data_IF_099835155412
#
_entry.id   IF_099835155412
#
_cell.length_a   1.000
_cell.length_b   1.000
_cell.length_c   1.000
_cell.angle_alpha   90.00
_cell.angle_beta   90.00
_cell.angle_gamma   90.00
#
_symmetry.space_group_name_H-M   'P 1'
#
loop_
_entity.id
_entity.type
_entity.pdbx_description
1 polymer ?
#
# COMPACT_ATOMS: atom_id res chain seq x y z
N UNK A 1 -1.69 -12.36 21.21
CA UNK A 1 -1.93 -12.19 19.53
C UNK A 1 -1.93 -13.07 18.72
N UNK A 2 -2.89 -13.82 17.68
CA UNK A 2 -2.64 -15.03 16.97
C UNK A 2 -1.99 -14.53 15.42
N UNK A 3 -1.36 -15.57 15.05
CA UNK A 3 -0.86 -15.11 13.36
C UNK A 3 -1.27 -15.86 12.84
N UNK A 4 -1.68 -16.13 11.52
CA UNK A 4 -2.44 -16.68 10.47
C UNK A 4 -1.54 -16.75 9.39
N UNK A 5 -1.30 -17.57 8.79
CA UNK A 5 -1.06 -17.27 6.87
C UNK A 5 -1.61 -18.42 6.21
N UNK A 6 -1.85 -17.74 4.96
CA UNK A 6 -2.34 -18.34 3.87
C UNK A 6 -1.57 -19.04 3.03
N UNK A 7 -1.27 -20.26 3.00
CA UNK A 7 -0.07 -20.86 1.77
C UNK A 7 -0.44 -21.59 0.77
N UNK A 8 0.07 -21.67 -0.60
CA UNK A 8 -0.33 -22.95 -1.28
C UNK A 8 0.19 -24.38 -0.80
N UNK A 9 -0.12 -25.08 -0.30
CA UNK A 9 -0.09 -26.27 0.19
C UNK A 9 -0.44 -27.42 -0.70
N UNK A 10 0.28 -28.06 -1.50
CA UNK A 10 -0.32 -29.55 -2.09
C UNK A 10 -0.91 -29.14 -3.21
N UNK A 11 -1.06 -27.71 -3.39
CA UNK A 11 -2.14 -26.84 -4.62
C UNK A 11 -3.43 -26.77 -4.30
N UNK A 12 -3.47 -26.68 -3.03
CA UNK A 12 -4.33 -26.30 -2.18
C UNK A 12 -4.20 -25.06 -1.46
N UNK A 13 -5.08 -23.78 -1.23
CA UNK A 13 -5.13 -23.18 -0.39
C UNK A 13 -5.30 -23.41 1.38
N UNK A 14 -4.43 -23.16 2.28
CA UNK A 14 -4.48 -23.71 3.72
C UNK A 14 -3.86 -22.97 4.57
N UNK A 15 -5.14 -22.59 5.46
CA UNK A 15 -4.47 -21.42 6.84
C UNK A 15 -3.47 -22.31 7.56
N UNK A 16 -2.33 -21.50 8.09
CA UNK A 16 -1.74 -22.13 8.84
C UNK A 16 -1.13 -21.27 9.80
N UNK A 17 -0.41 -21.63 10.80
CA UNK A 17 0.29 -20.99 11.98
C UNK A 17 1.50 -21.07 12.03
N UNK A 18 2.33 -20.53 12.25
CA UNK A 18 4.06 -19.99 12.89
C UNK A 18 4.48 -21.62 14.02
N UNK A 19 5.00 -22.33 13.73
CA UNK A 19 5.33 -22.96 15.16
C UNK A 19 7.34 -23.20 14.80
N UNK A 20 7.90 -21.90 15.27
CA UNK A 20 9.12 -21.69 15.01
C UNK A 20 9.41 -21.50 13.34
N UNK A 21 10.34 -21.93 13.01
CA UNK A 21 11.19 -21.81 11.48
C UNK A 21 9.97 -22.56 10.20
N UNK A 22 8.91 -23.59 10.96
CA UNK A 22 7.56 -24.09 10.14
C UNK A 22 6.19 -23.19 10.01
N UNK A 23 5.34 -23.84 9.18
CA UNK A 23 4.54 -23.20 8.98
C UNK A 23 3.61 -24.37 9.45
N UNK A 24 2.49 -24.38 10.15
CA UNK A 24 1.75 -25.99 10.35
C UNK A 24 0.28 -25.73 10.14
N UNK A 25 0.00 -26.79 9.50
CA UNK A 25 -1.65 -26.51 9.22
C UNK A 25 -2.39 -27.01 10.30
N UNK A 26 -4.02 -27.01 10.51
CA UNK A 26 -4.68 -27.74 11.59
C UNK A 26 -4.50 -28.70 11.59
N UNK A 27 -4.28 -29.55 10.47
CA UNK A 27 -4.57 -31.38 10.48
C UNK A 27 -2.97 -31.72 10.35
N UNK A 28 -1.41 -30.96 10.93
CA UNK A 28 -0.16 -31.26 11.20
C UNK A 28 0.14 -31.03 10.25
N UNK A 29 0.31 -30.57 9.04
CA UNK A 29 1.28 -30.87 7.91
C UNK A 29 2.44 -29.59 8.65
N UNK A 30 3.66 -29.53 7.95
CA UNK A 30 4.27 -28.52 8.06
C UNK A 30 5.27 -28.49 6.69
N UNK A 31 5.53 -27.20 6.54
CA UNK A 31 6.53 -26.89 5.65
C UNK A 31 7.48 -25.48 6.15
N UNK A 32 8.31 -25.61 5.38
CA UNK A 32 9.34 -24.58 6.40
C UNK A 32 8.94 -23.35 5.70
N UNK A 33 9.31 -22.22 6.94
CA UNK A 33 8.49 -20.81 6.18
C UNK A 33 9.10 -20.57 4.78
N UNK A 34 10.33 -20.25 4.93
CA UNK A 34 11.24 -20.31 3.59
C UNK A 34 10.65 -20.89 2.14
N UNK A 35 10.15 -21.71 2.38
CA UNK A 35 9.85 -23.25 1.52
C UNK A 35 8.39 -22.50 0.56
N UNK A 36 7.46 -22.01 1.80
CA UNK A 36 6.26 -22.09 1.44
C UNK A 36 6.10 -20.84 0.45
N UNK A 37 5.30 -21.23 -0.46
CA UNK A 37 4.44 -20.72 -1.93
C UNK A 37 3.27 -19.42 -0.80
N UNK A 38 3.68 -18.51 -0.09
CA UNK A 38 2.18 -17.35 -0.06
C UNK A 38 1.43 -17.22 -0.48
N UNK A 39 0.30 -17.18 -0.12
CA UNK A 39 -0.81 -16.22 -0.46
C UNK A 39 -1.15 -15.02 0.37
N UNK A 40 -2.35 -14.36 -0.42
CA UNK A 40 -2.51 -12.99 0.47
C UNK A 40 -3.48 -13.66 1.72
N UNK A 41 -3.18 -12.93 3.02
CA UNK A 41 -4.00 -13.38 4.08
C UNK A 41 -5.01 -13.10 4.30
N UNK A 42 -6.05 -12.87 3.23
CA UNK A 42 -7.36 -12.31 2.80
C UNK A 42 -8.12 -12.11 1.59
N UNK A 43 -9.41 -12.67 1.31
CA UNK A 43 -9.72 -12.45 0.12
C UNK A 43 -10.94 -10.92 -0.03
N UNK A 44 -10.50 -10.34 -0.69
CA UNK A 44 -11.53 -8.75 0.12
C UNK A 44 -12.31 -9.04 -1.43
N UNK A 45 -13.35 -8.39 -1.09
CA UNK A 45 -14.21 -8.10 -2.57
C UNK A 45 -13.65 -6.61 -2.80
N UNK A 46 -13.46 -6.15 -2.52
CA UNK A 46 -12.55 -4.48 -2.14
C UNK A 46 -11.68 -4.18 -1.38
N UNK A 47 -10.86 -3.15 -2.34
CA UNK A 47 -9.35 -2.89 -1.02
C UNK A 47 -9.79 -1.22 -1.68
N UNK A 48 -9.67 -0.77 -0.26
CA UNK A 48 -9.87 0.79 -0.31
C UNK A 48 -9.03 1.20 0.36
N UNK A 49 -8.40 2.54 -0.15
CA UNK A 49 -7.14 3.23 0.18
C UNK A 49 -7.67 5.02 0.83
N UNK A 50 -6.78 5.49 1.60
CA UNK A 50 -6.97 6.24 2.35
C UNK A 50 -5.36 7.39 1.33
N UNK A 51 -6.05 8.67 0.89
CA UNK A 51 -4.78 8.89 0.43
C UNK A 51 -3.99 9.64 1.30
N UNK A 52 -3.29 10.14 1.50
CA UNK A 52 -2.27 11.19 2.52
C UNK A 52 -2.42 10.79 3.73
N UNK A 53 -1.97 10.03 4.64
CA UNK A 53 -2.53 10.18 6.05
C UNK A 53 -1.20 10.50 7.24
N UNK A 54 -0.22 10.29 6.40
CA UNK A 54 0.72 10.80 7.01
C UNK A 54 1.51 12.15 7.48
N UNK A 55 1.64 12.47 8.65
CA UNK A 55 2.04 13.76 8.75
C UNK A 55 3.98 14.23 8.10
N UNK A 56 4.46 13.18 8.01
CA UNK A 56 6.12 13.25 6.93
C UNK A 56 5.59 13.42 5.96
N UNK A 57 4.73 12.25 5.06
CA UNK A 57 4.40 12.66 3.78
C UNK A 57 3.53 13.95 3.03
N UNK A 58 2.80 14.35 4.11
CA UNK A 58 2.08 15.70 3.65
C UNK A 58 3.33 16.88 3.74
N UNK A 59 4.72 16.78 4.81
CA UNK A 59 5.51 17.66 4.88
C UNK A 59 6.20 17.42 3.73
N UNK A 60 6.66 16.00 3.50
CA UNK A 60 7.44 16.01 2.16
C UNK A 60 6.54 16.71 1.02
N UNK A 61 5.35 16.72 0.65
CA UNK A 61 4.64 17.00 -0.33
C UNK A 61 4.03 18.96 -0.61
N UNK A 62 4.57 19.40 0.68
CA UNK A 62 4.25 20.64 1.53
C UNK A 62 2.56 20.74 0.94
N UNK A 63 2.03 19.79 1.31
CA UNK A 63 0.60 19.89 0.86
C UNK A 63 -0.34 20.04 2.47
N UNK A 64 -1.30 20.44 2.06
CA UNK A 64 -2.71 20.09 3.23
C UNK A 64 -3.29 19.15 3.64
N UNK A 65 -3.76 18.54 4.26
CA UNK A 65 -4.97 17.24 4.56
C UNK A 65 -5.84 18.51 4.37
N UNK A 66 -7.03 17.72 3.92
CA UNK A 66 -8.64 18.05 3.92
C UNK A 66 -8.67 17.75 5.06
N UNK A 67 -10.19 18.68 5.21
CA UNK A 67 -10.96 18.36 7.08
C UNK A 67 -11.42 16.50 6.91
N UNK A 68 -11.35 15.85 6.28
CA UNK A 68 -11.88 14.23 6.32
C UNK A 68 -10.88 13.48 5.61
N UNK A 69 -10.50 12.31 5.22
CA UNK A 69 -9.87 11.58 4.22
C UNK A 69 -10.71 11.54 3.25
N UNK A 70 -9.95 11.13 2.11
CA UNK A 70 -10.41 11.26 0.96
C UNK A 70 -9.85 9.72 0.18
N UNK A 71 -10.37 8.82 -0.29
CA UNK A 71 -10.38 7.43 -0.44
C UNK A 71 -10.26 7.11 -1.99
N UNK A 72 -9.11 6.08 -2.44
CA UNK A 72 -9.39 5.68 -3.82
C UNK A 72 -9.42 3.85 -3.24
N UNK A 73 -9.92 3.15 -4.44
CA UNK A 73 -9.96 1.99 -4.88
C UNK A 73 -8.36 1.22 -5.74
N UNK A 74 -8.04 0.18 -5.29
CA UNK A 74 -7.38 -1.10 -6.16
C UNK A 74 -8.39 -1.75 -6.25
N UNK A 75 -8.55 -2.26 -7.65
CA UNK A 75 -9.10 -3.58 -8.32
C UNK A 75 -8.76 -4.87 -7.66
N UNK A 76 -9.73 -6.12 -7.09
CA UNK A 76 -8.87 -6.89 -6.51
C UNK A 76 -8.15 -7.61 -7.11
N UNK A 77 -7.82 -7.91 -8.47
CA UNK A 77 -6.57 -7.85 -8.89
C UNK A 77 -5.14 -7.21 -9.45
N UNK A 78 -5.27 -6.16 -8.38
CA UNK A 78 -4.29 -6.07 -8.07
C UNK A 78 -3.55 -6.52 -6.54
N UNK A 79 -4.07 -7.62 -6.00
CA UNK A 79 -3.81 -8.48 -4.69
C UNK A 79 -2.69 -9.34 -5.24
N UNK A 80 -1.48 -9.15 -4.47
CA UNK A 80 -0.34 -9.86 -4.57
C UNK A 80 -0.20 -10.46 -3.14
N UNK A 81 0.89 -11.35 -3.38
CA UNK A 81 1.14 -12.39 -2.17
C UNK A 81 2.38 -11.69 -1.35
N UNK A 82 2.87 -12.42 -0.15
CA UNK A 82 4.36 -11.87 -0.01
C UNK A 82 4.93 -12.97 -0.86
N UNK A 83 6.93 -12.37 -1.50
CA UNK A 83 7.34 -13.20 -2.10
C UNK A 83 7.01 -13.50 -3.38
N UNK A 84 5.78 -12.52 -3.98
CA UNK A 84 5.81 -12.63 -5.68
C UNK A 84 6.37 -11.41 -5.96
N UNK A 85 6.31 -11.59 -7.15
CA UNK A 85 6.99 -10.28 -8.26
C UNK A 85 5.72 -9.52 -8.02
N UNK A 86 6.61 -7.88 -8.39
CA UNK A 86 5.50 -6.59 -8.40
C UNK A 86 6.19 -6.37 -10.02
N UNK A 87 5.35 -6.46 -11.05
CA UNK A 87 5.77 -5.88 -12.46
C UNK A 87 5.72 -4.81 -12.59
N UNK A 88 6.72 -3.97 -12.93
CA UNK A 88 6.71 -2.75 -14.23
C UNK A 88 6.71 -2.93 -15.38
N UNK A 89 5.76 -2.66 -16.08
CA UNK A 89 5.74 -3.08 -16.95
C UNK A 89 6.28 -2.03 -18.36
N UNK A 90 7.30 -2.36 -19.02
CA UNK A 90 7.42 -1.36 -20.08
C UNK A 90 6.17 -1.04 -20.68
N UNK A 91 7.15 0.54 -21.24
CA UNK A 91 8.49 1.22 -20.70
C UNK A 91 8.02 2.19 -19.55
N UNK A 92 7.15 1.92 -18.90
CA UNK A 92 7.02 2.62 -17.08
C UNK A 92 8.35 2.78 -16.60
N UNK A 93 8.87 3.74 -16.02
CA UNK A 93 9.41 4.70 -15.40
C UNK A 93 9.07 4.60 -13.72
N UNK A 94 7.96 4.80 -13.23
CA UNK A 94 7.61 5.48 -12.28
C UNK A 94 6.96 4.58 -11.25
N UNK A 95 7.53 3.56 -10.94
CA UNK A 95 6.38 2.39 -10.34
C UNK A 95 7.57 2.80 -8.65
N UNK A 96 6.35 3.58 -7.85
CA UNK A 96 7.07 3.69 -6.85
C UNK A 96 6.24 2.62 -5.62
N UNK A 97 7.48 2.47 -4.50
CA UNK A 97 6.51 1.52 -3.47
C UNK A 97 5.96 2.24 -2.46
N UNK A 98 4.31 1.90 -1.64
CA UNK A 98 4.40 2.79 -0.38
C UNK A 98 4.06 2.13 0.48
N UNK A 99 4.87 1.45 1.80
CA UNK A 99 4.47 0.68 2.37
C UNK A 99 3.32 1.65 3.30
N UNK A 100 2.75 -0.15 3.88
CA UNK A 100 1.32 0.49 4.55
C UNK A 100 0.73 -0.58 5.44
N UNK A 101 0.33 -0.61 5.91
CA UNK A 101 -0.72 -1.51 7.09
C UNK A 101 -1.99 -1.36 6.61
N UNK A 102 -2.39 -3.33 6.27
CA UNK A 102 -3.67 -3.51 5.78
C UNK A 102 -4.49 -3.81 7.39
N UNK A 103 -5.39 -2.99 7.02
CA UNK A 103 -6.41 -3.65 7.88
C UNK A 103 -7.61 -4.59 7.16
N UNK A 104 -8.04 -5.73 8.06
CA UNK A 104 -8.68 -6.82 7.39
C UNK A 104 -10.05 -6.89 7.98
N UNK A 105 -11.44 -6.73 6.95
CA UNK A 105 -12.59 -6.62 8.05
C UNK A 105 -12.70 -8.13 8.17
N UNK A 106 -13.25 -8.62 9.36
CA UNK A 106 -13.95 -9.50 10.01
C UNK A 106 -15.07 -9.91 10.16
N UNK A 107 -16.07 -8.74 10.36
CA UNK A 107 -17.35 -9.24 10.49
C UNK A 107 -18.52 -7.92 9.36
N UNK A 108 -19.38 -7.80 8.77
CA UNK A 108 -19.97 -7.43 8.22
C UNK A 108 -20.21 -5.82 9.11
N UNK A 109 -19.61 -4.90 8.26
CA UNK A 109 -19.29 -3.29 9.29
C UNK A 109 -20.66 -2.43 8.68
N UNK A 110 -21.03 -1.79 9.43
CA UNK A 110 -21.74 -0.59 8.85
C UNK A 110 -22.44 0.44 9.89
N UNK A 111 -22.33 1.42 9.27
CA UNK A 111 -22.93 2.82 10.06
C UNK A 111 -22.10 2.48 12.24
N UNK A 112 -20.82 2.37 12.31
CA UNK A 112 -20.23 2.02 13.34
C UNK A 112 -19.65 3.63 13.84
N UNK A 113 -19.57 3.90 15.19
CA UNK A 113 -18.64 4.13 15.64
C UNK A 113 -16.84 3.80 15.90
N UNK A 114 -15.49 4.69 15.46
CA UNK A 114 -14.20 4.43 15.77
C UNK A 114 -14.03 3.70 17.03
N UNK A 115 -15.10 4.09 18.23
CA UNK A 115 -14.98 2.81 19.50
C UNK A 115 -15.21 1.65 19.23
N UNK A 116 -16.36 1.26 18.50
CA UNK A 116 -17.08 0.07 18.35
C UNK A 116 -15.86 -0.91 16.88
N UNK A 117 -15.09 -0.06 15.91
CA UNK A 117 -14.37 -0.35 14.66
C UNK A 117 -13.79 -1.62 15.25
N UNK A 118 -12.54 -1.48 15.86
CA UNK A 118 -12.33 -2.46 16.24
C UNK A 118 -12.94 -4.24 16.85
N UNK A 119 -14.38 -3.66 17.07
CA UNK A 119 -15.04 -5.52 16.85
C UNK A 119 -15.44 -5.96 15.82
N UNK A 120 -14.85 -5.22 14.47
CA UNK A 120 -15.18 -5.86 13.05
C UNK A 120 -13.57 -5.78 12.12
N UNK A 121 -12.77 -5.87 13.22
CA UNK A 121 -11.72 -6.28 12.38
C UNK A 121 -11.70 -7.47 12.10
N UNK A 122 -10.67 -8.38 11.64
CA UNK A 122 -10.34 -9.64 11.85
C UNK A 122 -8.88 -9.66 12.42
N UNK A 123 -7.97 -8.42 11.73
CA UNK A 123 -6.62 -8.58 12.23
C UNK A 123 -5.91 -7.75 11.11
N UNK A 124 -4.66 -7.17 11.43
CA UNK A 124 -3.67 -6.78 10.34
C UNK A 124 -2.67 -6.77 10.06
N UNK A 125 -2.64 -6.32 8.83
CA UNK A 125 -1.32 -7.11 8.20
C UNK A 125 -0.53 -6.33 7.66
N UNK A 126 0.44 -6.52 6.86
CA UNK A 126 1.60 -5.31 6.12
C UNK A 126 1.13 -5.77 4.76
N UNK A 127 1.27 -4.16 3.83
CA UNK A 127 0.65 -4.03 2.95
C UNK A 127 1.94 -3.23 2.38
N UNK A 128 2.05 -2.85 0.94
CA UNK A 128 2.58 -2.25 -0.19
C UNK A 128 2.10 -1.66 -1.73
N UNK A 129 1.27 -0.57 -0.97
CA UNK A 129 0.63 0.46 -2.04
C UNK A 129 1.28 0.97 -3.20
N UNK A 130 1.68 -0.10 -4.46
CA UNK A 130 2.70 0.57 -5.45
C UNK A 130 1.58 1.30 -6.29
N UNK A 131 2.35 2.45 -6.64
CA UNK A 131 1.94 3.39 -7.93
C UNK A 131 2.44 3.46 -8.76
N UNK A 132 2.07 3.15 -10.47
CA UNK A 132 2.60 3.83 -11.57
C UNK A 132 2.29 5.09 -11.96
N UNK A 133 3.23 5.94 -11.89
CA UNK A 133 3.09 6.88 -11.84
C UNK A 133 2.76 7.99 -12.96
N UNK A 134 3.47 6.90 -14.11
CA UNK A 134 3.24 7.13 -15.25
C UNK A 134 1.87 7.71 -16.09
N UNK A 135 0.89 7.18 -15.01
CA UNK A 135 -0.32 7.51 -15.41
C UNK A 135 -0.68 8.86 -14.91
N UNK A 136 -0.49 9.22 -13.89
CA UNK A 136 -1.01 10.07 -13.26
C UNK A 136 -1.73 11.72 -13.55
N UNK A 137 -0.81 11.74 -14.92
CA UNK A 137 -1.83 12.92 -15.82
C UNK A 137 -3.07 12.54 -15.95
N UNK A 138 -3.60 11.61 -16.00
CA UNK A 138 -4.61 11.59 -16.71
C UNK A 138 -5.51 10.39 -15.80
N UNK A 139 -5.13 9.82 -14.79
CA UNK A 139 -5.91 9.46 -13.50
C UNK A 139 -5.74 10.14 -12.04
N UNK A 140 -5.10 11.59 -12.38
CA UNK A 140 -4.73 12.13 -10.81
C UNK A 140 -5.83 12.42 -9.63
N UNK A 141 -7.39 11.89 -10.36
CA UNK A 141 -8.96 12.20 -9.76
C UNK A 141 -8.70 10.62 -9.12
N UNK A 142 -8.81 9.68 -9.89
CA UNK A 142 -9.68 8.37 -9.55
C UNK A 142 -8.26 7.39 -8.89
N UNK A 143 -7.14 7.20 -9.12
CA UNK A 143 -6.15 6.97 -9.00
C UNK A 143 -6.12 5.38 -9.71
N UNK A 144 -7.27 5.25 -10.49
CA UNK A 144 -7.87 3.26 -10.79
C UNK A 144 -5.92 2.82 -11.66
N UNK A 145 -5.91 3.72 -12.53
CA UNK A 145 -4.58 3.31 -13.43
C UNK A 145 -3.04 3.13 -13.02
N UNK A 146 -3.01 4.70 -11.92
CA UNK A 146 -1.94 4.23 -11.18
C UNK A 146 -1.43 3.60 -10.14
N UNK A 147 -3.17 3.03 -9.32
CA UNK A 147 -3.10 2.31 -8.07
C UNK A 147 -3.26 0.83 -8.46
N UNK A 148 -3.96 0.36 -10.19
CA UNK A 148 -4.98 -0.61 -10.00
C UNK A 148 -4.09 -1.72 -10.73
N UNK A 149 -3.12 -1.65 -11.26
CA UNK A 149 -2.36 -2.39 -12.64
C UNK A 149 -2.14 -3.72 -11.45
N UNK A 150 -2.42 -4.97 -11.98
CA UNK A 150 -2.56 -6.05 -11.22
C UNK A 150 -1.02 -6.51 -10.52
N UNK A 151 -0.23 -7.15 -9.37
CA UNK A 151 0.49 -7.40 -8.60
C UNK A 151 1.00 -5.53 -7.48
N UNK A 152 0.14 -4.88 -8.30
CA UNK A 152 0.49 -3.36 -7.51
C UNK A 152 -0.01 -3.08 -6.16
N UNK A 153 -0.72 -4.56 -5.20
CA UNK A 153 -1.25 -4.64 -3.39
C UNK A 153 -0.48 -6.17 -3.36
N UNK A 154 0.81 -6.00 -3.26
CA UNK A 154 1.12 -7.08 -2.31
C UNK A 154 0.57 -6.53 -0.63
N UNK A 155 0.16 -7.89 -0.27
CA UNK A 155 -0.26 -8.17 1.08
C UNK A 155 0.53 -9.19 1.73
N UNK A 156 0.62 -9.35 2.92
CA UNK A 156 1.58 -10.51 4.05
C UNK A 156 2.38 -10.20 4.71
N UNK A 157 3.27 -11.19 5.26
CA UNK A 157 3.38 -12.59 4.94
C UNK A 157 1.99 -13.16 5.45
N UNK A 158 1.84 -12.38 6.76
CA UNK A 158 0.68 -12.80 7.68
C UNK A 158 -0.58 -12.03 8.05
N UNK A 159 -2.05 -12.27 8.50
CA UNK A 159 -2.81 -11.52 8.99
C UNK A 159 -2.52 -11.87 10.55
N UNK A 160 -2.26 -10.98 11.43
CA UNK A 160 -2.04 -10.93 12.86
C UNK A 160 -3.64 -10.23 13.66
N UNK A 161 -4.21 -11.53 14.58
CA UNK A 161 -5.41 -10.83 15.12
C UNK A 161 -4.96 -10.33 16.64
N UNK A 162 -5.75 -9.27 16.85
CA UNK A 162 -5.28 -8.63 18.34
C UNK A 162 -4.48 -8.21 18.52
N UNK A 163 -3.50 -7.57 17.56
CA UNK A 163 -2.50 -6.73 17.54
C UNK A 163 -2.95 -5.29 17.68
N UNK A 164 -2.12 -4.18 18.30
CA UNK A 164 -2.59 -3.25 18.83
C UNK A 164 -1.68 -2.33 18.05
N UNK A 165 -2.35 -1.42 17.00
CA UNK A 165 -1.84 -0.39 15.84
C UNK A 165 -1.23 0.71 16.49
N UNK A 166 -1.07 0.93 17.90
CA UNK A 166 -0.34 2.48 18.53
C UNK A 166 0.90 2.08 18.62
N UNK A 167 1.41 2.95 18.41
CA UNK A 167 3.05 3.36 18.69
C UNK A 167 4.01 2.63 17.80
N UNK A 168 3.59 1.92 16.58
CA UNK A 168 3.79 1.13 15.93
C UNK A 168 5.18 1.85 14.93
N UNK A 169 6.31 1.43 14.52
CA UNK A 169 7.90 1.76 13.47
C UNK A 169 7.02 1.08 11.95
N UNK A 170 6.86 1.56 11.01
CA UNK A 170 7.23 0.88 9.86
C UNK A 170 8.22 1.31 9.50
N UNK A 171 8.66 0.57 8.21
CA UNK A 171 9.86 0.81 7.45
C UNK A 171 9.89 -0.05 6.55
N UNK A 172 9.96 1.14 4.99
CA UNK A 172 10.28 0.52 3.93
C UNK A 172 11.84 0.28 3.45
N UNK A 173 12.43 -1.36 2.61
CA UNK A 173 13.80 -1.06 2.49
C UNK A 173 13.90 -1.72 0.97
N UNK A 174 15.05 -1.12 0.41
CA UNK A 174 15.25 -1.13 -0.69
C UNK A 174 16.74 -2.29 -1.34
N UNK A 175 16.66 -2.87 -1.58
CA UNK A 175 17.82 -4.00 -1.27
C UNK A 175 18.39 -3.69 -0.20
N UNK A 176 17.97 -3.88 0.89
CA UNK A 176 18.36 -3.60 2.37
C UNK A 176 18.43 -1.96 3.06
N UNK A 177 18.43 -1.67 2.11
CA UNK A 177 18.67 -0.19 2.23
C UNK A 177 17.16 0.54 3.06
N UNK A 178 17.22 1.06 4.22
CA UNK A 178 15.80 1.57 4.63
C UNK A 178 15.71 3.05 3.96
N UNK A 179 14.79 3.50 3.19
CA UNK A 179 14.50 4.14 2.47
C UNK A 179 12.68 4.71 2.78
N UNK A 180 11.64 4.33 3.51
CA UNK A 180 11.03 4.92 4.96
C UNK A 180 11.15 4.21 6.12
N UNK A 181 11.06 5.06 7.03
CA UNK A 181 10.95 5.12 8.49
C UNK A 181 9.86 6.01 8.86
N UNK A 182 9.24 5.61 9.64
CA UNK A 182 7.39 6.28 10.18
C UNK A 182 7.34 5.51 11.45
N UNK A 183 6.35 6.07 11.78
CA UNK A 183 5.10 5.40 12.91
C UNK A 183 3.74 5.93 12.60
N UNK A 184 3.08 4.78 13.39
CA UNK A 184 1.79 5.01 13.44
C UNK A 184 1.43 6.52 14.04
N UNK A 185 1.77 6.65 14.75
CA UNK A 185 1.44 8.08 15.79
C UNK A 185 1.69 9.37 14.83
N UNK A 186 2.40 9.19 13.19
CA UNK A 186 2.28 10.33 12.14
C UNK A 186 0.75 10.39 11.91
N UNK A 187 -0.12 9.21 11.50
CA UNK A 187 -1.28 8.87 11.36
C UNK A 187 -2.40 10.06 11.67
N UNK A 188 -2.85 10.87 10.53
CA UNK A 188 -3.75 11.76 11.07
C UNK A 188 -5.26 11.38 11.38
N UNK A 189 -5.71 10.28 10.46
CA UNK A 189 -6.30 9.70 10.84
C UNK A 189 -6.23 8.07 11.17
N UNK A 190 -6.67 7.80 12.58
CA UNK A 190 -6.24 6.02 12.70
C UNK A 190 -6.92 5.12 12.21
N UNK A 191 -6.42 3.74 12.18
CA UNK A 191 -7.50 2.61 11.94
C UNK A 191 -8.40 2.46 12.22
N UNK A 192 -8.92 2.99 13.15
CA UNK A 192 -10.17 2.64 13.79
C UNK A 192 -11.03 3.99 13.04
N UNK A 193 -10.79 5.11 13.04
CA UNK A 193 -11.48 6.18 12.69
C UNK A 193 -12.03 5.87 11.00
N UNK A 194 -10.70 5.12 10.17
CA UNK A 194 -10.61 5.56 8.64
C UNK A 194 -11.93 3.78 8.72
N UNK A 195 -12.06 2.67 9.63
CA UNK A 195 -13.30 2.03 8.98
C UNK A 195 -14.35 2.66 9.58
N UNK A 196 -14.47 2.86 10.25
CA UNK A 196 -15.82 3.79 11.10
C UNK A 196 -16.57 5.05 9.72
N UNK A 197 -15.44 5.90 9.40
CA UNK A 197 -15.83 6.55 8.26
C UNK A 197 -16.34 6.25 7.04
N UNK A 198 -15.25 5.19 6.58
CA UNK A 198 -15.87 4.37 5.43
C UNK A 198 -17.20 3.47 5.63
N UNK A 199 -17.29 3.16 7.00
CA UNK A 199 -18.59 2.30 7.14
C UNK A 199 -19.81 3.04 7.42
N UNK A 200 -20.34 4.17 7.21
CA UNK A 200 -21.12 5.26 7.23
C UNK A 200 -22.22 5.29 6.41
N UNK A 201 -21.36 4.93 5.05
CA UNK A 201 -22.10 5.04 3.47
C UNK A 201 -21.81 3.64 2.57
N UNK A 202 -20.48 2.97 3.09
CA UNK A 202 -19.96 1.41 3.17
C UNK A 202 -19.82 0.65 3.14
N UNK A 203 -20.91 -0.29 3.39
CA UNK A 203 -20.83 -1.95 3.46
C UNK A 203 -19.95 -2.40 4.12
N UNK A 204 -18.60 -2.47 4.66
CA UNK A 204 -17.69 -3.43 4.72
C UNK A 204 -18.10 -4.80 5.18
N UNK A 205 -17.40 -5.98 4.39
CA UNK A 205 -17.88 -7.25 4.96
C UNK A 205 -16.62 -8.35 5.06
N UNK A 206 -16.58 -8.74 5.62
CA UNK A 206 -15.44 -9.76 5.62
C UNK A 206 -14.13 -10.26 4.87
N UNK A 207 -13.41 -10.30 5.33
CA UNK A 207 -12.45 -10.29 4.31
C UNK A 207 -11.93 -8.84 3.16
N UNK A 208 -12.33 -8.05 3.35
CA UNK A 208 -12.60 -6.50 2.50
C UNK A 208 -11.49 -5.91 3.39
N UNK A 209 -10.28 -5.56 2.57
CA UNK A 209 -9.22 -4.78 3.16
C UNK A 209 -9.44 -2.90 2.97
N UNK A 210 -8.49 -2.80 4.01
CA UNK A 210 -8.37 -1.25 4.05
C UNK A 210 -6.56 -0.63 3.87
N UNK A 211 -6.26 0.06 3.95
CA UNK A 211 -4.79 0.16 3.39
C UNK A 211 -4.81 2.13 3.58
N UNK A 212 -4.12 1.81 5.19
CA UNK A 212 -3.71 3.14 6.37
C UNK A 212 -2.93 4.54 5.72
N UNK A 213 -2.52 4.36 4.75
CA UNK A 213 -1.23 5.20 3.81
C UNK A 213 0.04 4.98 4.16
N UNK A 214 0.38 5.79 4.03
CA UNK A 214 2.42 5.59 3.54
C UNK A 214 3.35 6.85 4.26
N UNK A 215 4.06 6.38 5.14
CA UNK A 215 5.03 7.36 5.18
C UNK A 215 5.43 8.32 4.20
N UNK A 216 6.40 9.57 4.12
CA UNK A 216 7.55 9.82 4.08
C UNK A 216 8.24 8.94 2.97
N UNK A 217 9.12 9.36 1.37
CA UNK A 217 10.20 8.84 1.09
C UNK A 217 10.09 7.33 0.05
N UNK A 218 8.45 7.38 -0.53
CA UNK A 218 8.05 6.97 -0.96
C UNK A 218 8.52 6.85 -2.76
N UNK A 219 9.16 6.46 -3.48
CA UNK A 219 10.26 6.91 -4.13
C UNK A 219 9.99 5.37 -5.83
N UNK A 220 10.90 5.47 -7.03
CA UNK A 220 10.90 4.61 -7.86
C UNK A 220 11.99 3.81 -7.53
N UNK A 221 11.06 2.14 -8.21
CA UNK A 221 11.97 1.15 -8.17
C UNK A 221 12.27 0.95 -9.48
N UNK A 222 13.30 -0.06 -9.36
CA UNK A 222 13.37 -0.93 -11.09
C UNK A 222 13.25 -1.99 -10.99
N UNK A 223 13.27 -3.00 -12.26
CA UNK A 223 13.60 -4.70 -12.22
C UNK A 223 15.09 -4.82 -11.88
N UNK A 224 14.93 -6.15 -10.92
CA UNK A 224 16.27 -6.70 -9.95
C UNK A 224 16.11 -5.85 -8.75
N UNK A 225 15.36 -4.96 -8.67
CA UNK A 225 15.18 -4.30 -7.14
C UNK A 225 14.46 -5.21 -5.84
N UNK A 226 15.06 -5.33 -4.60
CA UNK A 226 13.85 -6.42 -3.43
C UNK A 226 13.45 -5.36 -2.71
N UNK A 227 12.04 -5.00 -2.40
CA UNK A 227 11.45 -4.23 -1.29
C UNK A 227 11.24 -5.25 -0.63
N UNK A 228 11.43 -4.70 0.54
CA UNK A 228 10.81 -5.18 2.10
C UNK A 228 10.43 -4.11 2.79
N UNK A 229 8.95 -4.20 3.26
CA UNK A 229 7.95 -3.49 3.61
C UNK A 229 7.78 -4.36 5.60
N UNK A 230 8.50 -3.44 6.55
CA UNK A 230 8.34 -3.92 7.93
C UNK A 230 7.45 -3.46 8.89
N UNK A 231 6.70 -4.07 9.63
CA UNK A 231 5.91 -3.07 10.39
C UNK A 231 5.83 -4.10 11.51
N UNK A 232 6.32 -3.46 12.96
CA UNK A 232 6.89 -4.00 14.59
C UNK A 232 5.35 -4.96 14.47
N UNK A 233 5.89 -5.93 15.29
CA UNK A 233 4.33 -7.19 15.34
C UNK A 233 3.85 -7.33 14.72
N UNK A 234 4.03 -7.39 13.08
CA UNK A 234 3.59 -7.71 12.02
C UNK A 234 4.72 -8.73 10.55
N UNK A 235 5.70 -8.22 11.41
CA UNK A 235 6.38 -9.00 10.33
C UNK A 235 7.00 -8.68 8.96
N UNK A 236 7.37 -8.87 8.13
CA UNK A 236 7.98 -8.52 6.82
C UNK A 236 7.38 -8.84 5.72
N UNK A 237 7.00 -8.00 4.85
CA UNK A 237 6.50 -8.26 3.53
C UNK A 237 7.53 -7.86 2.47
N UNK A 238 7.66 -8.98 1.52
CA UNK A 238 9.16 -8.32 0.35
C UNK A 238 8.60 -8.98 -0.72
N UNK A 239 9.02 -8.45 -2.04
CA UNK A 239 8.53 -8.56 -3.30
C UNK A 239 9.62 -7.97 -4.13
N UNK A 240 10.31 -9.01 -5.12
CA UNK A 240 11.08 -8.86 -6.40
C UNK A 240 10.01 -7.87 -7.40
N UNK A 241 10.98 -6.83 -7.66
CA UNK A 241 10.45 -6.03 -9.36
C UNK A 241 10.69 -6.60 -10.04
N UNK A 242 9.53 -7.08 -11.53
CA UNK A 242 10.14 -7.40 -12.64
C UNK A 242 9.63 -6.65 -13.87
N UNK A 243 10.81 -6.55 -15.02
CA UNK A 243 9.93 -6.53 -16.11
C UNK A 243 8.65 -7.58 -16.93
N UNK A 244 7.97 -7.27 -16.53
CA UNK A 244 6.81 -7.98 -17.24
C UNK A 244 6.93 -8.49 -18.60
N UNK A 245 5.93 -9.51 -18.78
CA UNK A 245 6.47 -10.67 -19.92
C UNK A 245 5.93 -9.47 -21.37
N UNK A 246 4.77 -8.29 -21.00
CA UNK A 246 3.73 -7.99 -22.12
C UNK A 246 4.06 -6.15 -21.76
N UNK A 247 4.56 -5.63 -23.06
CA UNK A 247 4.38 -3.95 -22.69
C UNK A 247 3.52 -3.19 -22.79
N UNK A 248 3.50 -2.20 -21.91
CA UNK A 248 1.94 -1.79 -22.46
C UNK A 248 2.01 -1.35 -24.32
N UNK A 249 0.45 -0.85 -24.29
CA UNK A 249 0.16 -1.09 -25.80
C UNK A 249 0.33 0.52 -26.43
N UNK A 250 1.05 0.46 -27.41
CA UNK A 250 1.45 1.64 -28.12
C UNK A 250 -0.10 2.27 -28.92
N UNK A 251 -0.93 1.54 -29.07
CA UNK A 251 -1.71 1.85 -30.00
C UNK A 251 -2.62 1.92 -29.41
N UNK A 252 -2.74 2.29 -28.09
CA UNK A 252 -4.46 2.46 -27.62
C UNK A 252 -4.30 3.14 -26.03
N UNK A 253 -4.74 4.30 -25.88
CA UNK A 253 -5.14 5.09 -24.34
C UNK A 253 -3.61 6.14 -23.83
N UNK A 254 -4.03 6.57 -22.78
CA UNK A 254 -2.87 7.64 -22.75
C UNK A 254 -1.39 6.98 -22.47
N UNK A 255 -0.66 7.04 -22.99
CA UNK A 255 0.87 6.29 -23.05
C UNK A 255 1.43 6.61 -21.49
N UNK A 256 2.36 5.70 -21.13
CA UNK A 256 3.28 6.21 -20.06
C UNK A 256 3.73 8.00 -20.07
N UNK A 257 4.27 8.57 -19.06
CA UNK A 257 4.50 9.87 -19.54
C UNK A 257 5.81 10.31 -18.16
N UNK A 258 6.49 10.89 -18.85
CA UNK A 258 7.45 11.35 -17.52
C UNK A 258 7.22 12.95 -17.47
N UNK A 259 6.19 13.92 -17.52
CA UNK A 259 5.71 15.17 -17.69
C UNK A 259 6.02 15.62 -16.07
N UNK A 260 6.27 16.74 -16.05
CA UNK A 260 7.08 17.31 -14.49
C UNK A 260 5.78 17.41 -13.53
N UNK A 261 4.78 17.27 -13.38
CA UNK A 261 3.73 16.51 -12.43
C UNK A 261 4.16 15.00 -12.16
N UNK A 262 4.21 14.13 -13.07
CA UNK A 262 4.82 12.78 -13.02
C UNK A 262 6.07 12.70 -12.08
N UNK A 263 7.02 13.44 -12.61
CA UNK A 263 8.74 13.49 -11.86
C UNK A 263 8.04 13.53 -10.92
N UNK A 264 7.49 15.02 -10.66
CA UNK A 264 7.39 15.92 -9.33
C UNK A 264 6.76 14.68 -8.46
N UNK A 265 6.06 14.21 -8.27
CA UNK A 265 4.94 13.06 -7.78
C UNK A 265 5.87 11.81 -7.07
N UNK A 266 6.87 11.05 -8.65
CA UNK A 266 7.26 10.25 -8.25
C UNK A 266 8.75 10.18 -7.45
N UNK A 267 9.34 11.41 -7.59
CA UNK A 267 10.47 11.77 -7.05
C UNK A 267 10.15 12.25 -5.56
N UNK A 268 8.64 12.60 -4.96
CA UNK A 268 8.74 13.54 -4.03
C UNK A 268 9.42 14.90 -3.51
N UNK A 269 10.13 14.26 -2.08
CA UNK A 269 10.58 15.21 -1.86
C UNK A 269 12.86 15.69 -2.57
N UNK A 270 12.82 14.53 -3.65
CA UNK A 270 14.19 14.30 -4.58
C UNK A 270 13.54 15.13 -5.42
N UNK A 271 12.66 15.90 -5.53
CA UNK A 271 12.64 16.62 -6.70
C UNK A 271 13.18 18.16 -6.70
N UNK A 272 13.68 17.88 -8.17
CA UNK A 272 14.98 19.15 -7.83
C UNK A 272 14.25 20.43 -7.95
N UNK A 273 13.05 20.68 -8.21
CA UNK A 273 12.14 22.39 -8.16
C UNK A 273 11.20 22.01 -6.65
N UNK A 274 11.75 20.70 -5.48
CA UNK A 274 10.61 20.70 -4.88
C UNK A 274 10.43 22.15 -3.44
N UNK A 275 9.66 22.63 -3.55
CA UNK A 275 9.83 23.91 -2.41
C UNK A 275 10.38 25.16 -3.32
N UNK A 276 11.37 24.81 -4.79
CA UNK A 276 11.17 26.20 -5.08
C UNK A 276 9.94 26.81 -5.67
N UNK A 277 9.77 25.88 -6.61
CA UNK A 277 8.03 25.71 -7.91
C UNK A 277 6.86 24.95 -7.64
N UNK A 278 6.08 24.82 -7.93
CA UNK A 278 5.07 24.04 -8.17
C UNK A 278 5.25 23.62 -9.50
N UNK A 279 4.73 22.68 -9.80
CA UNK A 279 5.03 21.49 -10.56
C UNK A 279 3.99 21.92 -11.58
N UNK A 280 3.87 22.24 -13.63
CA UNK A 280 3.50 22.47 -14.39
C UNK A 280 2.46 21.56 -15.00
N UNK A 281 1.57 21.49 -14.22
CA UNK A 281 -0.27 20.05 -14.59
C UNK A 281 -1.05 20.42 -13.41
N UNK A 282 -2.39 20.18 -13.96
CA UNK A 282 -3.24 19.99 -13.34
C UNK A 282 -3.05 19.99 -11.70
N UNK A 283 -2.45 19.31 -11.06
CA UNK A 283 -1.66 19.20 -9.55
C UNK A 283 -1.21 20.58 -9.26
N UNK A 284 -0.85 21.43 -9.93
CA UNK A 284 -0.41 22.67 -9.39
C UNK A 284 -0.66 22.85 -8.10
N UNK A 285 -2.35 23.09 -8.22
CA UNK A 285 -2.63 24.57 -7.38
C UNK A 285 -2.69 23.22 -5.90
N UNK A 286 -2.40 22.28 -5.50
CA UNK A 286 -2.24 21.45 -4.77
C UNK A 286 -0.38 21.22 -3.97
N UNK A 287 0.43 22.22 -4.49
CA UNK A 287 1.68 22.74 -4.24
C UNK A 287 1.75 24.06 -3.32
N UNK A 288 2.98 23.71 -2.41
CA UNK A 288 3.40 25.66 -2.41
C UNK A 288 4.53 25.96 -3.23
N UNK A 289 4.59 26.95 -3.79
CA UNK A 289 5.65 27.87 -4.15
C UNK A 289 6.73 28.32 -3.62
N UNK A 290 7.71 28.52 -3.37
CA UNK A 290 8.38 30.00 -2.64
C UNK A 290 8.83 30.76 -4.33
N UNK A 291 8.32 30.74 -5.46
CA UNK A 291 8.68 31.59 -6.48
C UNK A 291 7.40 32.71 -6.36
N UNK A 292 6.67 32.00 -6.12
CA UNK A 292 5.23 32.79 -6.06
C UNK A 292 4.61 33.54 -4.98
N UNK A 293 5.35 33.78 -3.73
CA UNK A 293 5.45 34.47 -2.94
C UNK A 293 6.24 36.10 -2.95
N UNK A 294 6.91 36.18 -4.31
CA UNK A 294 7.87 37.35 -4.61
C UNK A 294 7.58 37.91 -5.99
N UNK A 295 6.18 37.60 -5.95
CA UNK A 295 5.78 38.71 -7.31
C UNK A 295 4.36 39.24 -7.19
#
# INVERSE_FOLDING_TARGET
MAEYRRILLDGYPVDVQPDGDDLVSRDGRRVAASDAVHLPPCEPTKILCVHLNYASRVAEFMTRLPPAPTYFHKPVTALSAHGADVVRPEPCRWLNYEGEIGIVIGRTCRNVSPDDAGDYIAGYTVANDYGLHDFRDTDAGSMLRVKGSDTLCPVGPALVAGWDFRHKRIRTLVNGEVRQDGSTDEMEWDMHYLVADLARTITLVPGDLVLSGTPAGSRPVVPGDVVTVEVEGLGALTNTIVAGPEPVRADVGAQPSDSEEVVSTAMGGDWEHRGKRAPRGPGARHYQSAVDEEA
#
